data_IF_955705189534
#
_entry.id   IF_955705189534
#
_cell.length_a   1.000
_cell.length_b   1.000
_cell.length_c   1.000
_cell.angle_alpha   90.00
_cell.angle_beta   90.00
_cell.angle_gamma   90.00
#
_symmetry.space_group_name_H-M   'P 1'
#
loop_
_entity.id
_entity.type
_entity.pdbx_description
1 polymer ?
#
# COMPACT_ATOMS: atom_id res chain seq x y z
N UNK A 1 4.47 0.19 -17.30
CA UNK A 1 4.91 -0.22 -16.21
C UNK A 1 6.46 -0.05 -16.14
N UNK A 2 7.45 1.10 -15.36
CA UNK A 2 8.87 0.69 -15.69
C UNK A 2 9.76 0.83 -16.65
N UNK A 3 8.72 1.46 -17.61
CA UNK A 3 9.22 1.70 -19.00
C UNK A 3 10.64 1.80 -19.50
N UNK A 4 10.95 2.57 -18.62
CA UNK A 4 13.12 3.25 -18.78
C UNK A 4 13.76 2.27 -17.58
N UNK A 5 13.61 1.34 -17.40
CA UNK A 5 14.32 0.39 -16.50
C UNK A 5 15.02 1.02 -14.91
N UNK A 6 13.74 2.07 -14.50
CA UNK A 6 14.19 2.75 -13.10
C UNK A 6 12.82 2.59 -12.42
N UNK A 7 12.60 2.86 -11.22
CA UNK A 7 11.52 2.69 -10.28
C UNK A 7 11.61 4.30 -9.94
N UNK A 8 10.42 4.80 -9.78
CA UNK A 8 10.26 5.94 -8.93
C UNK A 8 9.63 5.49 -7.27
N UNK A 9 10.05 6.43 -6.11
CA UNK A 9 9.36 6.84 -4.73
C UNK A 9 7.54 7.16 -5.08
N UNK A 10 6.84 6.84 -4.35
CA UNK A 10 5.60 7.95 -4.51
C UNK A 10 5.06 8.35 -3.10
N UNK A 11 5.38 9.29 -3.05
CA UNK A 11 5.34 10.34 -1.84
C UNK A 11 4.45 11.24 -2.46
N UNK A 12 3.31 11.59 -1.30
CA UNK A 12 2.51 12.43 -1.43
C UNK A 12 1.48 12.43 -3.04
N UNK A 13 1.07 11.78 -3.12
CA UNK A 13 0.59 11.06 -4.80
C UNK A 13 1.43 11.59 -5.84
N UNK A 14 2.66 11.67 -5.70
CA UNK A 14 3.69 12.14 -6.97
C UNK A 14 4.36 10.91 -6.59
N UNK A 15 5.15 10.41 -8.18
CA UNK A 15 5.90 9.51 -8.38
C UNK A 15 7.56 10.42 -8.79
N UNK A 16 8.38 10.31 -8.19
CA UNK A 16 9.60 11.36 -7.62
C UNK A 16 10.90 10.65 -7.34
N UNK A 17 12.08 11.18 -8.04
CA UNK A 17 13.33 10.02 -7.82
C UNK A 17 13.77 10.22 -6.35
N UNK A 18 14.56 8.89 -6.06
CA UNK A 18 15.16 8.75 -4.65
C UNK A 18 15.86 10.01 -4.24
N UNK A 19 16.44 10.90 -3.08
CA UNK A 19 17.34 11.83 -3.63
C UNK A 19 18.62 10.98 -2.73
N UNK A 20 18.96 10.23 -2.50
CA UNK A 20 20.04 9.30 -2.81
C UNK A 20 20.66 8.55 -4.20
N UNK A 21 19.82 8.91 -5.07
CA UNK A 21 19.97 8.25 -6.46
C UNK A 21 19.24 7.02 -6.88
N UNK A 22 20.29 5.97 -6.95
CA UNK A 22 19.38 4.55 -7.34
C UNK A 22 20.49 3.73 -7.04
N UNK A 23 19.69 2.46 -7.01
CA UNK A 23 20.39 0.94 -6.56
C UNK A 23 19.97 0.13 -7.52
N UNK A 24 21.00 -0.99 -8.15
CA UNK A 24 20.34 -1.66 -8.93
C UNK A 24 19.70 -2.94 -8.45
N UNK A 25 18.63 -3.42 -9.07
CA UNK A 25 17.99 -4.56 -9.09
C UNK A 25 18.09 -5.62 -9.84
N UNK A 26 18.15 -6.91 -9.28
CA UNK A 26 18.92 -8.01 -9.82
C UNK A 26 17.78 -9.01 -9.89
N UNK A 27 18.22 -10.10 -11.30
CA UNK A 27 17.01 -11.38 -11.75
C UNK A 27 17.85 -12.15 -10.74
N UNK A 28 17.48 -13.15 -9.86
CA UNK A 28 18.26 -14.00 -8.91
C UNK A 28 18.26 -15.10 -9.89
N UNK A 29 17.46 -15.62 -10.76
CA UNK A 29 17.76 -16.59 -11.79
C UNK A 29 18.77 -16.63 -12.55
N UNK A 30 19.28 -15.37 -13.26
CA UNK A 30 20.43 -15.15 -14.02
C UNK A 30 21.33 -14.42 -13.86
N UNK A 31 21.28 -13.43 -12.34
CA UNK A 31 22.24 -12.50 -11.93
C UNK A 31 22.68 -11.21 -12.44
N UNK A 32 21.46 -11.09 -13.80
CA UNK A 32 21.69 -10.28 -14.46
C UNK A 32 21.02 -8.89 -14.08
N UNK A 33 21.69 -7.31 -13.90
CA UNK A 33 20.94 -6.56 -13.42
C UNK A 33 19.92 -6.04 -14.25
N UNK A 34 18.62 -6.18 -13.92
CA UNK A 34 17.22 -5.82 -14.67
C UNK A 34 17.14 -4.08 -14.71
N UNK A 35 17.31 -3.63 -14.45
CA UNK A 35 17.72 -2.15 -14.22
C UNK A 35 17.83 -1.88 -12.56
N UNK A 36 17.32 -0.02 -11.99
CA UNK A 36 17.66 0.42 -10.90
C UNK A 36 15.97 0.59 -10.18
N UNK A 37 16.45 1.08 -8.94
CA UNK A 37 15.53 1.59 -7.82
C UNK A 37 15.73 2.90 -7.61
N UNK A 38 14.98 3.33 -7.04
CA UNK A 38 14.78 4.87 -6.13
C UNK A 38 15.39 4.73 -4.92
N UNK A 39 16.88 5.50 -4.93
CA UNK A 39 17.51 4.82 -3.46
C UNK A 39 16.86 6.92 -2.46
N UNK A 40 16.15 5.97 -1.39
CA UNK A 40 15.32 6.78 -0.47
C UNK A 40 16.57 7.10 0.51
N UNK A 41 16.29 8.78 0.91
CA UNK A 41 17.31 8.77 2.14
C UNK A 41 16.44 9.09 3.34
N UNK A 42 16.91 9.27 4.48
CA UNK A 42 16.40 9.72 5.72
C UNK A 42 15.23 10.28 5.38
N UNK A 43 15.17 11.65 4.91
CA UNK A 43 14.79 13.27 4.59
C UNK A 43 13.38 12.31 3.43
N UNK A 44 13.61 11.21 2.34
CA UNK A 44 12.62 11.18 1.75
C UNK A 44 11.79 10.28 2.61
N UNK A 45 11.70 9.00 3.52
CA UNK A 45 11.01 8.91 4.92
C UNK A 45 10.38 9.81 5.53
N UNK A 46 11.54 10.74 6.15
CA UNK A 46 10.62 12.03 6.94
C UNK A 46 9.71 12.77 6.09
N UNK A 47 9.64 13.21 4.55
CA UNK A 47 8.54 13.51 3.79
C UNK A 47 7.53 13.03 3.51
N UNK A 48 7.90 11.28 3.34
CA UNK A 48 6.25 10.50 3.34
C UNK A 48 5.86 10.19 4.92
N UNK A 49 6.42 10.38 5.86
CA UNK A 49 5.85 10.09 7.01
C UNK A 49 4.96 11.63 7.55
N UNK A 50 5.46 12.80 7.09
CA UNK A 50 4.49 13.94 6.66
C UNK A 50 3.50 13.84 5.97
N UNK A 51 3.56 13.43 5.09
CA UNK A 51 2.60 13.57 3.88
C UNK A 51 1.16 12.50 4.58
N UNK A 52 1.61 11.46 5.04
CA UNK A 52 0.71 10.55 5.74
C UNK A 52 -0.20 11.12 6.70
N UNK A 53 0.81 12.01 7.67
CA UNK A 53 0.53 11.99 8.53
C UNK A 53 -0.75 13.18 8.46
N UNK A 54 -0.55 14.60 7.22
CA UNK A 54 -0.94 15.59 7.01
C UNK A 54 -2.60 15.08 6.22
N UNK A 55 -2.44 13.94 5.28
CA UNK A 55 -3.12 13.31 4.89
C UNK A 55 -4.05 12.51 5.56
N UNK A 56 -3.81 11.74 6.64
CA UNK A 56 -4.69 11.59 7.72
C UNK A 56 -5.65 12.74 8.80
N UNK A 57 -4.87 14.07 9.06
CA UNK A 57 -5.53 14.74 9.97
C UNK A 57 -6.37 16.11 9.19
N UNK A 58 -6.19 16.10 7.86
CA UNK A 58 -6.29 16.78 7.23
C UNK A 58 -7.72 16.91 6.08
N UNK A 59 -7.37 15.71 5.72
CA UNK A 59 -8.49 14.78 4.97
C UNK A 59 -9.57 14.31 5.82
N UNK A 60 -10.76 13.72 5.03
CA UNK A 60 -11.80 12.72 5.86
C UNK A 60 -11.79 11.83 5.64
N UNK A 61 -10.15 10.98 5.07
CA UNK A 61 -9.86 9.74 4.80
C UNK A 61 -10.17 8.90 5.66
N UNK A 62 -9.38 9.21 7.42
CA UNK A 62 -10.21 8.25 8.52
C UNK A 62 -11.59 8.32 8.84
N UNK A 63 -12.23 8.79 8.42
CA UNK A 63 -13.96 9.14 8.63
C UNK A 63 -14.71 8.53 7.56
N UNK A 64 -14.24 8.78 6.06
CA UNK A 64 -15.31 8.41 5.05
C UNK A 64 -14.83 6.94 4.68
N UNK A 65 -15.66 6.09 5.31
CA UNK A 65 -15.59 4.18 4.72
C UNK A 65 -16.14 4.32 3.28
N UNK A 66 -16.97 5.22 2.53
CA UNK A 66 -17.27 4.92 1.21
C UNK A 66 -16.16 5.39 0.28
N UNK A 67 -15.88 6.40 0.52
CA UNK A 67 -14.36 6.52 0.07
C UNK A 67 -13.17 5.62 -0.17
N UNK A 68 -12.92 5.23 0.82
CA UNK A 68 -11.62 4.29 1.07
C UNK A 68 -11.91 2.95 0.75
N UNK A 69 -13.35 2.49 0.55
CA UNK A 69 -14.11 1.41 0.13
C UNK A 69 -14.04 1.45 -1.85
N UNK A 70 -14.55 2.76 -2.40
CA UNK A 70 -13.75 3.06 -3.64
C UNK A 70 -12.73 3.04 -4.36
N UNK A 71 -11.60 3.61 -3.37
CA UNK A 71 -10.34 3.56 -3.53
C UNK A 71 -9.44 2.34 -3.79
N UNK A 72 -9.89 1.43 -2.75
CA UNK A 72 -9.35 -0.41 -2.59
C UNK A 72 -9.84 -0.82 -3.76
N UNK A 73 -11.45 -0.30 -4.32
CA UNK A 73 -12.11 -1.60 -5.21
C UNK A 73 -11.35 -0.88 -6.67
N UNK A 74 -10.92 0.65 -6.94
CA UNK A 74 -10.07 1.06 -7.87
C UNK A 74 -8.71 0.95 -7.68
N UNK A 75 -8.40 0.61 -6.81
CA UNK A 75 -6.85 -0.40 -6.91
C UNK A 75 -6.49 -1.88 -7.39
N UNK A 76 -7.64 -2.51 -6.78
CA UNK A 76 -7.58 -3.29 -7.67
C UNK A 76 -7.88 -4.12 -8.91
N UNK A 77 -9.45 -2.90 -9.03
CA UNK A 77 -9.81 -3.21 -10.95
C UNK A 77 -8.12 -2.58 -11.37
N UNK A 78 -7.76 -1.42 -10.80
CA UNK A 78 -6.43 -1.56 -11.65
C UNK A 78 -5.55 -2.17 -12.00
N UNK A 79 -4.76 -3.12 -10.75
CA UNK A 79 -4.27 -3.99 -10.98
C UNK A 79 -4.33 -4.92 -11.66
N UNK A 80 -6.22 -5.72 -11.64
CA UNK A 80 -6.46 -6.32 -12.85
C UNK A 80 -5.94 -6.14 -14.34
N UNK A 81 -6.09 -5.08 -14.86
CA UNK A 81 -5.80 -4.15 -15.95
C UNK A 81 -4.64 -3.89 -16.62
N UNK A 82 -3.22 -3.89 -15.25
CA UNK A 82 -2.17 -4.42 -15.20
C UNK A 82 -1.60 -5.87 -14.65
N UNK A 83 -2.23 -6.87 -14.70
CA UNK A 83 -1.76 -8.16 -14.45
C UNK A 83 -0.28 -8.71 -15.14
N UNK A 84 -0.76 -8.85 -15.92
CA UNK A 84 0.37 -9.14 -17.02
C UNK A 84 1.82 -8.52 -17.03
N UNK A 85 1.80 -7.13 -16.93
CA UNK A 85 3.19 -6.52 -16.49
C UNK A 85 3.07 -6.63 -15.15
N UNK A 86 2.54 -6.64 -13.95
CA UNK A 86 3.00 -6.95 -12.91
C UNK A 86 3.48 -8.52 -12.81
N UNK A 87 3.12 -9.36 -13.46
CA UNK A 87 4.09 -10.88 -13.35
C UNK A 87 4.69 -11.19 -13.93
N UNK A 88 5.25 -10.15 -15.27
CA UNK A 88 6.84 -10.06 -15.53
C UNK A 88 7.94 -9.65 -14.42
N UNK A 89 7.09 -8.57 -13.55
CA UNK A 89 8.36 -7.91 -12.32
C UNK A 89 8.46 -9.07 -11.77
N UNK A 90 7.20 -9.54 -11.32
CA UNK A 90 7.16 -10.86 -10.08
C UNK A 90 8.24 -11.53 -10.33
N UNK A 91 8.02 -12.25 -11.70
CA UNK A 91 8.82 -12.83 -12.10
C UNK A 91 10.08 -12.74 -12.46
N UNK A 92 10.67 -11.73 -12.62
CA UNK A 92 12.04 -11.15 -13.27
C UNK A 92 12.84 -10.84 -11.48
N UNK A 93 12.15 -10.30 -10.96
CA UNK A 93 12.20 -9.66 -9.74
C UNK A 93 12.11 -10.78 -8.50
N UNK A 94 11.55 -11.41 -8.07
CA UNK A 94 11.44 -12.23 -6.79
C UNK A 94 11.71 -13.48 -7.74
N UNK A 95 11.83 -14.14 -8.82
CA UNK A 95 12.44 -15.20 -9.48
C UNK A 95 10.71 -15.77 -9.27
N UNK A 96 9.92 -15.83 -9.63
CA UNK A 96 8.74 -16.57 -9.15
C UNK A 96 7.82 -17.78 -9.86
N UNK A 97 8.12 -18.62 -10.23
CA UNK A 97 7.74 -19.23 -11.07
C UNK A 97 6.37 -19.21 -11.55
N UNK A 98 5.78 -18.73 -13.03
CA UNK A 98 4.96 -18.37 -13.44
C UNK A 98 3.31 -18.98 -12.77
N UNK A 99 3.50 -20.10 -12.42
CA UNK A 99 2.21 -20.87 -11.98
C UNK A 99 1.94 -20.27 -10.49
N UNK A 100 2.65 -19.60 -9.47
CA UNK A 100 2.45 -18.73 -8.50
C UNK A 100 1.91 -17.54 -8.82
N UNK A 101 2.46 -16.98 -9.89
CA UNK A 101 1.51 -15.27 -9.86
C UNK A 101 0.41 -15.33 -10.30
N UNK A 102 -0.79 -16.76 -10.56
CA UNK A 102 -1.77 -17.26 -11.04
C UNK A 102 -2.45 -17.34 -9.56
N UNK A 103 -1.55 -17.19 -8.23
CA UNK A 103 -1.97 -18.05 -7.40
C UNK A 103 -1.60 -16.78 -6.33
N UNK A 104 -0.97 -17.11 -5.40
CA UNK A 104 -0.17 -16.98 -4.11
C UNK A 104 0.02 -15.48 -4.42
N UNK A 105 1.15 -15.56 -5.04
CA UNK A 105 2.13 -14.21 -5.63
C UNK A 105 1.73 -13.12 -6.13
N UNK A 106 0.47 -13.07 -7.17
CA UNK A 106 -0.34 -12.08 -7.77
C UNK A 106 -1.41 -11.93 -7.67
N UNK A 107 -2.02 -12.70 -8.27
CA UNK A 107 -3.63 -12.67 -8.89
C UNK A 107 -4.21 -12.86 -7.43
N UNK A 108 -4.20 -13.95 -6.71
CA UNK A 108 -4.34 -13.95 -5.05
C UNK A 108 -4.82 -12.90 -4.37
N UNK A 109 -3.47 -12.19 -3.91
CA UNK A 109 -3.42 -11.21 -3.29
C UNK A 109 -4.18 -9.80 -3.72
N UNK A 110 -4.40 -9.65 -5.15
CA UNK A 110 -5.01 -8.67 -5.79
C UNK A 110 -6.62 -8.78 -5.83
N UNK A 111 -7.26 -10.26 -5.96
CA UNK A 111 -8.12 -10.40 -5.13
C UNK A 111 -8.65 -10.12 -3.89
N UNK A 112 -8.16 -10.22 -2.79
CA UNK A 112 -8.36 -10.27 -1.36
C UNK A 112 -8.15 -8.77 -0.99
N UNK A 113 -7.81 -7.46 -2.21
CA UNK A 113 -8.70 -6.22 -1.61
C UNK A 113 -9.88 -6.16 -1.93
N UNK A 114 -10.55 -7.13 -2.76
CA UNK A 114 -12.15 -7.29 -2.42
C UNK A 114 -12.64 -7.46 -1.15
N UNK A 115 -12.29 -8.73 -0.36
CA UNK A 115 -12.36 -8.77 1.05
C UNK A 115 -11.95 -7.66 1.62
N UNK A 116 -11.05 -7.03 1.91
CA UNK A 116 -10.86 -5.64 2.20
C UNK A 116 -11.75 -4.94 2.27
N UNK A 117 -12.09 -4.87 1.10
CA UNK A 117 -13.46 -3.36 0.81
C UNK A 117 -14.41 -3.72 1.34
N UNK A 118 -14.94 -4.95 1.51
CA UNK A 118 -16.19 -5.57 1.34
C UNK A 118 -16.46 -5.96 3.03
N UNK A 119 -15.38 -5.87 3.73
CA UNK A 119 -15.26 -5.70 5.18
C UNK A 119 -15.42 -4.51 5.85
N UNK A 120 -14.78 -3.25 5.11
CA UNK A 120 -14.93 -2.20 5.57
C UNK A 120 -16.16 -1.68 5.16
N UNK A 121 -16.58 -1.90 4.26
CA UNK A 121 -18.39 -1.67 3.74
C UNK A 121 -19.08 -2.36 5.03
N UNK A 122 -19.75 -3.40 4.86
CA UNK A 122 -20.11 -3.95 6.08
C UNK A 122 -19.69 -4.47 7.07
N UNK A 123 -18.67 -4.00 7.68
CA UNK A 123 -18.43 -3.71 9.24
C UNK A 123 -19.42 -2.39 9.89
N UNK A 124 -19.48 -2.75 11.25
CA UNK A 124 -20.29 -1.99 12.24
C UNK A 124 -19.11 -1.04 12.90
N UNK A 125 -18.84 -0.23 12.00
CA UNK A 125 -17.97 0.60 12.84
C UNK A 125 -18.01 1.69 14.18
N UNK A 126 -19.77 2.12 14.65
CA UNK A 126 -20.32 2.29 15.15
C UNK A 126 -20.96 1.75 16.18
N UNK A 127 -20.99 1.31 17.79
CA UNK A 127 -22.01 0.17 18.55
C UNK A 127 -22.67 1.14 18.88
N UNK A 128 -23.77 1.29 19.19
CA UNK A 128 -24.48 2.01 20.63
C UNK A 128 -24.91 0.73 21.26
N UNK A 129 -24.99 1.18 22.48
CA UNK A 129 -24.84 0.27 23.51
C UNK A 129 -26.28 0.41 24.16
N UNK A 130 -26.97 1.53 23.83
CA UNK A 130 -28.19 2.03 24.58
C UNK A 130 -27.86 2.91 25.81
N UNK A 131 -28.69 3.64 26.20
CA UNK A 131 -28.92 4.65 27.67
C UNK A 131 -28.67 3.37 29.41
N UNK A 132 -27.74 3.70 30.08
CA UNK A 132 -27.94 3.18 31.44
C UNK A 132 -27.54 4.28 32.46
N UNK A 133 -28.09 4.13 33.91
CA UNK A 133 -27.60 5.02 34.85
C UNK A 133 -26.63 4.35 35.83
N UNK A 134 -25.63 3.98 35.54
CA UNK A 134 -24.58 3.63 36.46
C UNK A 134 -24.77 4.81 37.72
N UNK A 135 -24.85 4.40 38.78
CA UNK A 135 -24.65 5.57 40.25
C UNK A 135 -25.84 6.13 39.63
N UNK A 136 -26.86 6.13 39.21
CA UNK A 136 -27.85 7.39 39.27
C UNK A 136 -27.64 8.19 37.82
N UNK A 137 -26.33 7.80 37.04
CA UNK A 137 -26.44 9.19 36.29
C UNK A 137 -26.43 8.40 34.85
N UNK A 138 -27.67 9.38 34.22
CA UNK A 138 -28.05 8.98 33.20
C UNK A 138 -26.94 8.99 31.62
N UNK A 139 -26.62 7.70 31.32
CA UNK A 139 -25.33 8.19 30.36
C UNK A 139 -25.78 7.35 28.99
N UNK A 140 -25.66 7.78 27.77
CA UNK A 140 -25.40 7.36 26.49
C UNK A 140 -23.72 6.46 26.35
N UNK A 141 -24.05 5.30 26.06
CA UNK A 141 -22.53 4.61 25.58
C UNK A 141 -22.27 3.92 24.18
N UNK A 142 -21.25 4.18 23.76
CA UNK A 142 -20.62 3.78 22.17
C UNK A 142 -19.66 3.27 22.43
N UNK A 143 -19.45 2.24 21.50
CA UNK A 143 -18.39 1.91 20.54
C UNK A 143 -18.01 1.97 19.53
N UNK A 144 -16.36 2.95 19.39
CA UNK A 144 -16.37 3.96 17.83
C UNK A 144 -15.01 2.63 17.78
N UNK A 145 -14.73 2.00 16.20
CA UNK A 145 -13.55 1.69 15.83
C UNK A 145 -13.26 3.11 14.97
N UNK A 146 -11.71 3.10 14.99
CA UNK A 146 -11.44 4.22 14.23
C UNK A 146 -9.34 3.90 13.81
N UNK A 147 -9.08 4.59 13.18
CA UNK A 147 -8.18 4.06 12.42
C UNK A 147 -7.07 4.38 13.33
N UNK A 148 -6.28 3.78 13.55
CA UNK A 148 -4.62 4.25 14.55
C UNK A 148 -3.66 5.01 14.05
N UNK A 149 -4.31 5.61 12.57
CA UNK A 149 -2.99 6.62 12.58
C UNK A 149 -2.10 6.53 10.89
N UNK A 150 -1.07 6.71 11.38
CA UNK A 150 -0.23 6.48 10.48
C UNK A 150 0.56 4.99 10.37
N UNK A 151 0.34 4.43 9.48
CA UNK A 151 1.07 3.14 9.66
C UNK A 151 2.13 2.99 8.90
N UNK A 152 3.66 2.02 9.10
CA UNK A 152 4.92 2.07 8.69
C UNK A 152 4.59 0.42 8.49
N UNK A 153 4.69 -0.09 7.31
CA UNK A 153 4.58 -1.01 6.93
C UNK A 153 6.19 -1.38 5.85
N UNK A 154 6.69 -2.51 6.31
CA UNK A 154 7.84 -2.94 6.05
C UNK A 154 7.83 -4.52 5.61
N UNK A 155 8.43 -4.81 4.44
CA UNK A 155 7.89 -6.18 3.65
C UNK A 155 9.05 -6.71 3.63
N UNK A 156 8.87 -7.96 3.57
CA UNK A 156 10.05 -8.78 3.17
C UNK A 156 10.02 -9.54 1.76
N UNK A 157 11.10 -10.00 1.04
CA UNK A 157 11.28 -10.20 -0.60
C UNK A 157 10.72 -10.82 -1.01
N UNK A 158 9.85 -12.12 -0.01
CA UNK A 158 10.16 -13.68 -0.78
C UNK A 158 8.48 -13.57 -1.26
N UNK A 159 7.38 -12.62 -1.16
CA UNK A 159 6.09 -12.76 -1.97
C UNK A 159 5.69 -10.90 -1.42
N UNK A 160 6.58 -10.52 -2.07
CA UNK A 160 6.65 -8.91 -2.05
C UNK A 160 5.15 -8.35 -2.82
N UNK A 161 3.98 -9.02 -3.49
CA UNK A 161 2.99 -8.30 -3.79
C UNK A 161 2.15 -8.64 -2.95
N UNK A 162 1.94 -10.16 -2.62
CA UNK A 162 1.09 -10.09 -1.85
C UNK A 162 1.56 -9.92 -0.19
N UNK A 163 3.06 -9.68 0.33
CA UNK A 163 2.70 -9.37 1.62
C UNK A 163 2.55 -7.42 1.51
N UNK A 164 2.91 -6.65 0.51
CA UNK A 164 2.31 -5.43 0.38
C UNK A 164 0.77 -5.52 0.70
N UNK A 165 0.17 -6.21 -0.60
CA UNK A 165 -1.03 -6.10 -0.40
C UNK A 165 -2.08 -6.44 0.80
N UNK A 166 -1.15 -7.50 1.52
CA UNK A 166 -1.95 -8.25 2.71
C UNK A 166 -1.51 -7.18 3.56
N UNK A 167 -0.52 -6.05 3.82
CA UNK A 167 -0.60 -4.99 4.95
C UNK A 167 -1.31 -3.79 4.29
N UNK A 168 -1.19 -3.01 3.05
CA UNK A 168 -2.11 -2.22 2.53
C UNK A 168 -3.38 -2.07 2.58
N UNK A 169 -4.34 -3.45 2.08
CA UNK A 169 -5.63 -3.94 1.70
C UNK A 169 -6.42 -3.60 3.20
N UNK A 170 -5.80 -4.37 4.76
CA UNK A 170 -6.35 -3.96 5.64
C UNK A 170 -6.47 -2.41 6.71
N UNK A 171 -5.10 -2.29 6.39
CA UNK A 171 -4.83 -1.03 7.08
C UNK A 171 -5.23 0.18 6.07
N UNK A 172 -5.61 -0.06 4.42
CA UNK A 172 -6.34 1.50 4.28
C UNK A 172 -7.75 1.33 4.40
N UNK A 173 -8.81 -0.06 4.17
CA UNK A 173 -10.12 -0.11 4.63
C UNK A 173 -10.07 0.18 6.02
N UNK A 174 -9.26 0.15 7.25
CA UNK A 174 -9.35 0.71 8.67
C UNK A 174 -9.55 2.19 8.29
N UNK A 175 -9.03 3.09 7.31
CA UNK A 175 -8.82 4.01 7.72
C UNK A 175 -7.62 5.01 7.95
N UNK A 176 -6.61 3.68 8.23
CA UNK A 176 -4.74 4.34 8.09
C UNK A 176 -4.53 5.05 6.94
N UNK A 177 -3.45 5.63 7.03
CA UNK A 177 -2.72 6.16 5.73
C UNK A 177 -1.04 5.22 6.23
N UNK A 178 -0.35 5.12 5.11
CA UNK A 178 0.61 4.21 5.42
C UNK A 178 1.74 4.40 4.41
N UNK A 179 2.97 4.30 4.65
CA UNK A 179 4.32 4.57 4.22
C UNK A 179 4.94 2.87 4.13
N UNK A 180 4.68 2.40 3.68
CA UNK A 180 5.12 1.21 2.50
C UNK A 180 6.83 1.15 2.22
N UNK A 181 7.58 0.43 2.93
CA UNK A 181 9.41 0.20 2.84
C UNK A 181 9.68 -1.00 2.39
N UNK A 182 9.26 -1.62 1.41
CA UNK A 182 9.81 -2.84 0.53
C UNK A 182 10.91 -3.47 1.25
N UNK A 183 11.37 -4.81 1.12
CA UNK A 183 13.02 -5.33 0.78
C UNK A 183 13.66 -4.09 -0.09
N UNK A 184 15.07 -4.14 -0.02
CA UNK A 184 15.91 -4.06 -1.07
C UNK A 184 15.78 -4.91 -2.20
N UNK A 185 15.96 -6.19 -2.01
CA UNK A 185 15.95 -7.47 -3.05
C UNK A 185 14.30 -7.22 -3.96
N UNK A 186 13.35 -6.37 -3.65
CA UNK A 186 12.36 -6.63 -4.32
C UNK A 186 11.58 -5.47 -4.31
N UNK A 187 12.42 -4.28 -4.97
CA UNK A 187 11.82 -3.02 -4.92
C UNK A 187 10.90 -2.21 -5.91
N UNK A 188 10.63 -3.02 -7.26
CA UNK A 188 9.94 -2.71 -8.44
C UNK A 188 8.50 -3.31 -7.95
N UNK A 189 8.24 -4.68 -7.54
CA UNK A 189 7.30 -5.30 -7.36
C UNK A 189 6.41 -4.15 -6.11
N UNK A 190 6.86 -3.41 -5.37
CA UNK A 190 6.06 -2.23 -4.68
C UNK A 190 6.15 -1.05 -5.39
N UNK A 191 6.93 -0.81 -6.05
CA UNK A 191 7.03 0.62 -7.09
C UNK A 191 6.13 0.31 -8.31
N UNK A 192 5.75 -0.38 -8.80
CA UNK A 192 5.07 -0.77 -9.46
C UNK A 192 3.29 -0.40 -8.98
N UNK A 193 3.05 -0.77 -7.80
CA UNK A 193 1.90 -0.46 -6.90
C UNK A 193 2.09 1.04 -7.59
N UNK A 194 3.22 1.41 -6.64
CA UNK A 194 3.25 3.33 -6.57
C UNK A 194 2.43 3.94 -7.48
N UNK A 195 2.94 3.52 -9.19
CA UNK A 195 2.96 3.58 -10.26
C UNK A 195 1.21 3.71 -10.58
N UNK A 196 0.34 2.45 -10.38
CA UNK A 196 -0.52 2.10 -10.63
C UNK A 196 -1.58 2.90 -9.56
N UNK A 197 -1.35 3.29 -8.25
CA UNK A 197 -1.96 4.08 -7.20
C UNK A 197 -1.72 5.56 -8.03
N UNK A 198 -0.63 5.85 -8.39
CA UNK A 198 -0.19 7.48 -8.64
C UNK A 198 -1.55 7.61 -10.14
N UNK A 199 -1.40 6.85 -10.79
CA UNK A 199 -1.88 7.28 -12.53
C UNK A 199 -3.66 6.33 -12.14
N UNK A 200 -3.69 5.76 -11.52
CA UNK A 200 -5.28 5.25 -11.81
C UNK A 200 -6.17 4.98 -10.63
N UNK A 201 -5.77 5.50 -9.80
CA UNK A 201 -6.72 5.65 -8.16
C UNK A 201 -6.86 7.35 -7.67
N UNK A 202 -8.11 7.11 -7.21
CA UNK A 202 -8.40 8.40 -6.51
C UNK A 202 -7.90 8.60 -5.09
N UNK A 203 -6.94 8.00 -4.54
CA UNK A 203 -6.48 7.94 -3.34
C UNK A 203 -5.78 9.33 -2.80
N UNK A 204 -6.12 9.99 -1.78
CA UNK A 204 -5.84 11.34 -1.62
C UNK A 204 -4.36 11.66 -1.65
N UNK A 205 -3.61 12.33 -1.75
CA UNK A 205 -2.22 12.95 -1.63
C UNK A 205 -1.62 12.29 0.03
N UNK A 206 -0.90 11.27 -0.35
CA UNK A 206 -0.38 10.72 1.55
C UNK A 206 -0.86 10.16 1.97
N UNK A 207 -2.03 9.25 1.28
CA UNK A 207 -2.47 8.18 2.07
C UNK A 207 -1.67 6.62 1.77
N UNK A 208 -1.37 7.00 0.50
CA UNK A 208 0.11 5.55 0.32
C UNK A 208 1.07 6.57 -0.23
N UNK A 209 2.25 6.06 0.38
CA UNK A 209 3.44 6.49 0.19
C UNK A 209 4.11 5.29 -0.03
N UNK A 210 5.08 5.25 -1.20
CA UNK A 210 6.19 3.78 -1.25
C UNK A 210 7.64 4.16 -1.21
N UNK A 211 7.91 3.76 -0.36
CA UNK A 211 9.67 4.07 -0.30
C UNK A 211 10.95 3.26 -0.16
N UNK A 212 11.21 3.26 -2.15
CA UNK A 212 12.30 2.28 -1.62
C UNK A 212 13.96 2.64 -1.36
N UNK A 213 14.68 1.83 -0.64
CA UNK A 213 16.27 2.04 -0.47
C UNK A 213 16.63 0.88 -0.44
N UNK A 214 18.27 1.30 -0.74
CA UNK A 214 18.99 0.09 -0.51
C UNK A 214 18.97 -0.65 0.76
N UNK A 215 18.89 -0.07 2.00
CA UNK A 215 19.31 -0.26 3.18
C UNK A 215 17.72 -1.10 3.71
N UNK A 216 18.06 -1.78 4.75
CA UNK A 216 16.84 -2.70 5.44
C UNK A 216 15.89 -1.75 6.49
#
# INVERSE_FOLDING_TARGET
>A
MLAEGASALLIDGKLSPGSAGVFPTVNPATEEVLGAAADATAGDMDRAIEAARRAFDETDWPRNTEFRVRCIRQLRAALREHVEQLREITMAEAGAPRMLTAAAQLEGPIEDLGFSADTAESYQWNQDLGEASPLGIRTRRTITREAVGVVGAITPWNFPHQINLAKLGPALAAGNTVVLKPAPDTPWCAAALGQIIAEHTDFPAGVVNIVTAADH
#
